data_IF_356520747861
#
_entry.id   IF_356520747861
#
_cell.length_a   1.000
_cell.length_b   1.000
_cell.length_c   1.000
_cell.angle_alpha   90.00
_cell.angle_beta   90.00
_cell.angle_gamma   90.00
#
_symmetry.space_group_name_H-M   'P 1'
#
loop_
_entity.id
_entity.type
_entity.pdbx_description
1 polymer ?
#
# COMPACT_ATOMS: atom_id res chain seq x y z
N UNK A 1 22.11 -1.84 -2.38
CA UNK A 1 21.21 -1.13 -1.48
C UNK A 1 20.59 0.08 -2.67
N UNK A 2 19.25 0.59 -2.01
CA UNK A 2 18.42 1.21 -2.99
C UNK A 2 18.60 2.14 -2.12
N UNK A 3 18.67 3.40 -2.65
CA UNK A 3 19.15 4.70 -1.85
C UNK A 3 17.77 5.87 -2.40
N UNK A 4 16.66 5.20 -3.06
CA UNK A 4 15.31 5.94 -3.75
C UNK A 4 13.94 5.39 -3.00
N UNK A 5 14.07 4.62 -1.86
CA UNK A 5 13.16 3.90 -1.53
C UNK A 5 12.41 5.27 -0.36
N UNK A 6 10.97 5.09 -0.53
CA UNK A 6 10.17 5.85 0.07
C UNK A 6 9.18 5.34 1.35
N UNK A 7 9.00 5.98 2.25
CA UNK A 7 7.72 5.12 2.98
C UNK A 7 6.42 5.66 2.57
N UNK A 8 5.54 4.61 2.45
CA UNK A 8 4.82 4.43 1.98
C UNK A 8 3.35 4.46 2.98
N UNK A 9 2.52 4.98 3.50
CA UNK A 9 1.17 4.08 4.61
C UNK A 9 -0.06 3.64 3.66
N UNK A 10 -0.03 2.48 4.18
CA UNK A 10 -1.20 1.94 3.69
C UNK A 10 -2.61 2.43 4.23
N UNK A 11 -3.43 2.58 3.78
CA UNK A 11 -4.66 2.96 4.50
C UNK A 11 -5.57 1.78 4.00
N UNK A 12 -6.53 1.37 5.16
CA UNK A 12 -7.60 0.78 4.34
C UNK A 12 -8.93 1.11 5.44
N UNK A 13 -10.25 1.56 4.69
CA UNK A 13 -11.06 2.20 4.85
C UNK A 13 -10.62 3.33 5.05
N UNK A 14 -10.18 4.12 4.80
CA UNK A 14 -9.34 5.72 5.44
C UNK A 14 -8.70 5.85 6.68
N UNK A 15 -8.36 4.51 7.42
CA UNK A 15 -7.17 4.27 8.34
C UNK A 15 -5.98 3.57 8.03
N UNK A 16 -5.01 4.63 8.43
CA UNK A 16 -3.49 3.60 8.45
C UNK A 16 -3.50 2.46 9.34
N UNK A 17 -2.96 1.54 8.51
CA UNK A 17 -3.05 0.30 9.14
C UNK A 17 -1.24 -0.25 9.08
N UNK A 18 -0.82 0.10 8.51
CA UNK A 18 0.74 -0.23 8.12
C UNK A 18 1.58 0.82 7.03
N UNK A 19 2.93 1.44 7.41
CA UNK A 19 3.79 1.81 6.71
C UNK A 19 4.89 1.11 6.02
N UNK A 20 5.14 0.73 4.19
CA UNK A 20 5.86 0.25 3.82
C UNK A 20 7.12 1.16 3.20
N UNK A 21 8.24 0.48 3.06
CA UNK A 21 9.30 1.26 2.11
C UNK A 21 9.35 0.35 1.05
N UNK A 22 9.25 0.77 -0.21
CA UNK A 22 9.66 0.88 -1.26
C UNK A 22 10.09 1.28 -2.21
N UNK A 23 10.62 0.67 -3.39
CA UNK A 23 11.53 1.29 -4.18
C UNK A 23 10.85 2.86 -5.27
N UNK A 24 11.40 4.35 -5.29
CA UNK A 24 10.59 5.08 -5.90
C UNK A 24 10.66 4.87 -7.53
N UNK A 25 11.28 3.51 -7.54
CA UNK A 25 10.67 3.50 -9.13
C UNK A 25 9.87 2.11 -9.27
N UNK A 26 9.52 1.94 -8.19
CA UNK A 26 8.07 0.59 -8.13
C UNK A 26 7.22 0.87 -8.87
N UNK A 27 6.61 0.09 -9.75
CA UNK A 27 5.55 0.04 -10.59
C UNK A 27 4.19 0.01 -9.26
N UNK A 28 2.96 0.79 -9.65
CA UNK A 28 1.90 0.96 -9.21
C UNK A 28 1.35 -0.74 -8.67
N UNK A 29 1.61 -2.07 -9.49
CA UNK A 29 1.42 -3.60 -9.24
C UNK A 29 1.93 -3.59 -8.13
N UNK A 30 3.55 -3.56 -7.90
CA UNK A 30 4.18 -3.83 -6.93
C UNK A 30 3.89 -2.66 -6.03
N UNK A 31 3.84 -1.69 -5.96
CA UNK A 31 3.46 -1.18 -4.44
C UNK A 31 2.12 -2.08 -3.90
N UNK A 32 1.53 -1.89 -5.12
CA UNK A 32 0.16 -2.35 -4.06
C UNK A 32 0.08 -3.80 -3.41
N UNK A 33 0.96 -4.37 -4.64
CA UNK A 33 1.24 -5.98 -4.08
C UNK A 33 1.73 -5.97 -2.41
N UNK A 34 3.02 -5.40 -2.87
CA UNK A 34 3.91 -4.54 -1.29
C UNK A 34 2.39 -4.43 0.20
N UNK A 35 1.58 -3.51 -0.40
CA UNK A 35 1.08 -3.11 0.62
C UNK A 35 -0.02 -4.02 0.55
N UNK A 36 -0.64 -4.56 0.13
CA UNK A 36 -1.50 -5.98 0.28
C UNK A 36 -1.03 -6.73 1.29
N UNK A 37 0.76 -7.22 1.22
CA UNK A 37 1.12 -8.25 1.81
C UNK A 37 1.09 -7.94 3.45
N UNK A 38 1.65 -6.27 3.79
CA UNK A 38 1.73 -6.11 4.77
C UNK A 38 0.66 -5.82 5.32
N UNK A 39 -0.80 -6.01 5.20
CA UNK A 39 -2.02 -5.83 5.91
C UNK A 39 -2.94 -7.19 5.67
N UNK A 40 -2.09 -8.22 5.12
CA UNK A 40 -2.57 -9.45 4.35
C UNK A 40 -3.83 -9.92 5.55
N UNK A 41 -2.79 -9.78 6.76
CA UNK A 41 -4.17 -10.24 8.06
C UNK A 41 -5.07 -9.24 8.10
N UNK A 42 -4.59 -7.95 8.02
CA UNK A 42 -6.11 -6.97 8.08
C UNK A 42 -7.06 -7.20 7.27
N UNK A 43 -6.71 -7.67 5.93
CA UNK A 43 -7.54 -7.65 4.66
C UNK A 43 -8.63 -8.98 5.06
N UNK A 44 -9.68 -8.96 5.72
CA UNK A 44 -10.33 -9.43 6.08
C UNK A 44 -11.75 -9.68 5.32
N UNK A 45 -11.53 -8.47 4.15
CA UNK A 45 -13.05 -8.88 3.65
C UNK A 45 -12.88 -8.27 2.14
N UNK A 46 -13.65 -8.28 1.04
CA UNK A 46 -13.33 -7.89 -0.14
C UNK A 46 -12.93 -6.93 -0.40
N UNK A 47 -12.14 -6.75 -1.23
CA UNK A 47 -11.04 -5.54 -1.78
C UNK A 47 -12.13 -4.89 -2.85
N UNK A 48 -12.94 -3.70 -2.97
CA UNK A 48 -13.54 -2.87 -3.70
C UNK A 48 -12.80 -1.99 -4.42
N UNK A 49 -11.83 -1.26 -3.79
CA UNK A 49 -10.86 -0.36 -4.50
C UNK A 49 -9.62 -0.48 -4.11
N UNK A 50 -8.66 -0.33 -4.71
CA UNK A 50 -6.96 -0.27 -4.64
C UNK A 50 -6.72 1.14 -5.37
N UNK A 51 -6.25 2.52 -4.48
CA UNK A 51 -5.41 3.59 -5.08
C UNK A 51 -4.45 3.55 -4.70
N UNK A 52 -3.49 3.92 -5.35
CA UNK A 52 -1.78 4.04 -5.35
C UNK A 52 -1.88 5.42 -6.00
N UNK A 53 -1.05 6.38 -4.87
CA UNK A 53 -0.73 7.62 -4.96
C UNK A 53 0.71 7.74 -5.20
N UNK A 54 1.37 7.70 -5.92
CA UNK A 54 2.84 7.53 -6.07
C UNK A 54 4.03 8.65 -5.02
N UNK A 55 4.47 8.01 -3.96
CA UNK A 55 5.26 8.99 -2.84
C UNK A 55 4.51 9.55 -2.36
N UNK A 56 2.89 9.04 -2.09
CA UNK A 56 2.20 9.53 -1.13
C UNK A 56 1.28 8.32 0.01
N UNK A 57 0.46 7.71 -0.73
CA UNK A 57 -0.26 6.68 0.06
C UNK A 57 -0.60 5.47 -0.61
N UNK A 58 -0.93 4.56 0.15
CA UNK A 58 -1.85 3.67 -0.93
C UNK A 58 -3.64 3.50 0.08
N UNK A 59 -4.38 3.36 -0.85
CA UNK A 59 -5.44 3.33 0.29
C UNK A 59 -6.44 2.31 -0.46
N UNK A 60 -6.73 0.94 0.16
CA UNK A 60 -7.34 0.12 0.06
C UNK A 60 -9.04 0.20 0.59
N UNK A 61 -9.92 0.34 0.04
CA UNK A 61 -11.33 -0.29 0.42
C UNK A 61 -11.57 -1.35 0.35
N UNK A 62 -12.34 -1.77 1.55
CA UNK A 62 -12.80 -2.77 1.51
C UNK A 62 -14.19 -3.17 1.73
N UNK A 63 -15.11 -4.27 1.68
CA UNK A 63 -16.00 -4.48 2.31
C UNK A 63 -16.18 -5.17 3.19
#
# INVERSE_FOLDING_TARGET
MKDDEIEVPIQINGKTRAVISISADASKDEAIAAGKEAVADKLTGTIVKEIYVPKKIINIVQK
#
